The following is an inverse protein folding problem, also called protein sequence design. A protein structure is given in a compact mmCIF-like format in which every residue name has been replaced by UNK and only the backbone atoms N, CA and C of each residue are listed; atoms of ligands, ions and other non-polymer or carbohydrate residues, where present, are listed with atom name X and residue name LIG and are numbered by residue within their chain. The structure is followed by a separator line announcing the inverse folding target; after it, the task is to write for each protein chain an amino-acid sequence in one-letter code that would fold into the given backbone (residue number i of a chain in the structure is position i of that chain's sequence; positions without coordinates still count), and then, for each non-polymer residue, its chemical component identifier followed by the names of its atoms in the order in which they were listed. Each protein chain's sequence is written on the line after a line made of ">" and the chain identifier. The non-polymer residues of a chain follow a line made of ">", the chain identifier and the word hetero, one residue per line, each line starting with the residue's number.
data_IF_167336265956
#
_entry.id   IF_167336265956
#
_cell.length_a   1.000
_cell.length_b   1.000
_cell.length_c   1.000
_cell.angle_alpha   90.00
_cell.angle_beta   90.00
_cell.angle_gamma   90.00
#
_symmetry.space_group_name_H-M   'P 1'
#
loop_
_entity.id
_entity.type
_entity.pdbx_description
1 polymer ?
#
# COMPACT_ATOMS: atom_id res chain seq x y z
N UNK A 1 3.11 -12.31 23.47
CA UNK A 1 1.84 -11.61 23.15
C UNK A 1 1.84 -12.08 21.72
N UNK A 2 0.20 -12.67 21.33
CA UNK A 2 0.35 -12.87 19.76
C UNK A 2 0.57 -11.46 19.02
N UNK A 3 1.21 -11.99 17.87
CA UNK A 3 1.04 -10.96 16.69
C UNK A 3 0.21 -10.13 15.98
N UNK A 4 0.42 -8.81 16.11
CA UNK A 4 -1.07 -8.14 16.16
C UNK A 4 -0.66 -7.46 14.66
N UNK A 5 -1.70 -7.49 14.06
CA UNK A 5 -2.06 -6.98 12.45
C UNK A 5 -3.09 -6.36 12.26
N UNK A 6 -1.87 -4.64 11.58
CA UNK A 6 -2.80 -3.56 11.14
C UNK A 6 -3.16 -3.66 9.62
N UNK A 7 -4.08 -3.55 9.32
CA UNK A 7 -4.85 -3.35 7.32
C UNK A 7 -5.05 -1.82 7.70
N UNK A 8 -4.34 -1.22 7.06
CA UNK A 8 -4.35 0.34 6.83
C UNK A 8 -5.34 0.30 5.24
N UNK A 9 -6.43 1.20 5.25
CA UNK A 9 -7.49 1.37 4.37
C UNK A 9 -7.75 2.11 3.74
N UNK A 10 -7.23 3.30 3.46
CA UNK A 10 -7.52 4.87 3.15
C UNK A 10 -8.78 4.46 2.01
N UNK A 11 -9.70 5.89 2.42
CA UNK A 11 -10.74 5.83 1.89
C UNK A 11 -11.20 7.31 0.93
N UNK A 12 -11.64 7.58 -0.02
CA UNK A 12 -12.35 8.39 -0.71
C UNK A 12 -13.11 8.31 -1.04
N UNK A 13 -14.85 8.38 -0.74
CA UNK A 13 -15.90 8.12 -1.68
C UNK A 13 -16.36 6.28 -2.11
N UNK A 14 -15.79 5.93 -0.65
CA UNK A 14 -15.50 4.24 -0.72
C UNK A 14 -16.69 3.48 0.07
N UNK A 15 -18.03 4.88 0.62
CA UNK A 15 -19.52 4.01 1.27
C UNK A 15 -20.10 2.69 0.60
N UNK A 16 -19.88 2.20 -0.64
CA UNK A 16 -20.23 1.02 -1.18
C UNK A 16 -19.72 -0.23 -0.56
N UNK A 17 -18.02 -0.03 -0.83
CA UNK A 17 -16.87 -0.97 -0.73
C UNK A 17 -16.75 -1.04 0.80
N UNK A 18 -16.59 0.13 1.61
CA UNK A 18 -16.08 0.01 3.07
C UNK A 18 -16.70 -1.09 3.54
N UNK A 19 -18.35 -1.15 3.71
CA UNK A 19 -18.73 -2.32 4.81
C UNK A 19 -18.83 -3.69 3.81
N UNK A 20 -18.31 -4.11 2.98
CA UNK A 20 -17.85 -5.67 2.66
C UNK A 20 -16.27 -5.77 2.23
N UNK A 21 -15.72 -5.03 2.52
CA UNK A 21 -14.01 -5.18 2.38
C UNK A 21 -13.62 -5.37 4.25
N UNK A 22 -14.54 -4.26 5.17
CA UNK A 22 -14.04 -4.35 6.40
C UNK A 22 -13.86 -5.78 7.14
N UNK A 23 -15.46 -6.64 7.12
CA UNK A 23 -15.74 -8.04 7.10
C UNK A 23 -14.53 -8.85 6.67
N UNK A 24 -14.01 -8.86 5.62
CA UNK A 24 -13.71 -9.65 4.40
C UNK A 24 -12.23 -9.71 5.24
N UNK A 25 -11.74 -8.70 5.60
CA UNK A 25 -10.45 -8.07 6.38
C UNK A 25 -10.44 -8.79 7.45
N UNK A 26 -11.57 -9.02 8.58
CA UNK A 26 -11.38 -9.44 9.90
C UNK A 26 -11.86 -10.99 9.92
N UNK A 27 -12.29 -11.25 8.96
CA UNK A 27 -12.99 -12.52 8.77
C UNK A 27 -11.28 -13.52 8.22
N UNK A 28 -10.27 -12.98 7.89
CA UNK A 28 -9.01 -13.66 7.94
C UNK A 28 -8.27 -14.38 8.72
N UNK A 29 -8.17 -13.29 9.86
CA UNK A 29 -7.71 -14.08 11.21
C UNK A 29 -7.68 -13.07 12.61
N UNK A 30 -8.32 -13.50 13.61
CA UNK A 30 -8.93 -13.25 14.69
C UNK A 30 -7.75 -12.17 14.87
N UNK A 31 -6.38 -11.78 14.62
CA UNK A 31 -5.52 -10.69 15.31
C UNK A 31 -5.22 -9.80 14.06
N UNK A 32 -6.38 -9.81 13.17
CA UNK A 32 -6.51 -8.57 12.29
C UNK A 32 -7.61 -7.59 12.91
N UNK A 33 -7.04 -5.94 12.59
CA UNK A 33 -7.17 -5.06 13.24
C UNK A 33 -7.54 -4.14 12.04
N UNK A 34 -8.26 -3.72 11.34
CA UNK A 34 -8.69 -2.48 10.72
C UNK A 34 -8.30 -0.92 11.11
N UNK A 35 -7.30 -0.04 10.35
CA UNK A 35 -7.65 1.17 10.20
C UNK A 35 -8.08 1.95 8.96
N UNK A 36 -9.54 2.48 8.98
CA UNK A 36 -9.91 3.04 8.25
C UNK A 36 -9.21 4.52 8.17
N UNK A 37 -8.90 4.72 7.04
CA UNK A 37 -8.46 6.23 6.65
C UNK A 37 -8.65 7.45 6.24
N UNK A 38 -10.04 7.64 6.75
CA UNK A 38 -10.72 8.43 5.85
C UNK A 38 -10.74 10.37 5.21
N UNK A 39 -10.33 10.65 3.98
CA UNK A 39 -9.79 12.03 3.39
C UNK A 39 -10.95 12.98 3.53
N UNK A 40 -12.06 13.05 4.59
CA UNK A 40 -13.38 13.52 4.86
C UNK A 40 -14.12 13.36 3.64
N UNK A 41 -14.16 12.26 3.21
CA UNK A 41 -15.37 11.61 2.21
C UNK A 41 -16.50 12.50 2.04
N UNK A 42 -17.40 13.10 0.88
CA UNK A 42 -18.08 13.77 1.01
C UNK A 42 -19.38 13.27 0.45
N UNK A 43 -19.61 11.43 0.71
CA UNK A 43 -20.61 10.79 0.41
C UNK A 43 -20.99 10.01 1.74
N UNK A 44 -20.70 10.37 2.79
CA UNK A 44 -20.59 9.45 4.34
C UNK A 44 -19.86 8.54 4.09
N UNK A 45 -18.92 8.14 3.60
CA UNK A 45 -17.96 7.16 4.10
C UNK A 45 -17.19 7.58 5.43
N UNK A 46 -16.99 8.59 5.81
CA UNK A 46 -16.24 8.83 7.08
C UNK A 46 -17.32 8.61 7.92
N UNK A 47 -18.43 8.90 8.49
CA UNK A 47 -19.71 8.30 8.52
C UNK A 47 -19.98 7.13 9.26
N UNK A 48 -19.96 6.38 8.31
CA UNK A 48 -19.83 5.08 7.80
C UNK A 48 -19.02 4.18 8.57
N UNK A 49 -17.77 4.40 8.76
CA UNK A 49 -16.41 4.14 9.24
C UNK A 49 -16.65 3.99 10.68
N UNK A 50 -17.54 5.44 11.51
CA UNK A 50 -17.60 5.64 12.30
C UNK A 50 -18.71 4.55 13.02
N UNK A 51 -19.63 4.37 12.26
CA UNK A 51 -20.06 3.33 12.69
C UNK A 51 -20.31 1.83 12.78
N UNK A 52 -18.69 1.29 11.82
CA UNK A 52 -18.47 0.33 12.17
C UNK A 52 -17.16 0.14 12.66
N UNK A 53 -17.16 1.40 13.37
CA UNK A 53 -16.02 1.05 14.60
C UNK A 53 -16.69 1.04 15.78
N UNK A 54 -18.07 1.43 15.91
CA UNK A 54 -18.65 1.70 17.50
C UNK A 54 -19.50 0.21 17.32
N UNK A 55 -19.33 -0.63 16.35
CA UNK A 55 -20.14 -2.00 16.06
C UNK A 55 -18.90 -2.70 16.69
N UNK A 56 -17.67 -2.96 16.05
CA UNK A 56 -16.39 -3.36 16.17
C UNK A 56 -15.30 -3.46 16.34
N UNK A 57 -15.28 -3.55 17.76
CA UNK A 57 -13.70 -3.15 18.38
C UNK A 57 -12.26 -2.93 18.02
N UNK A 58 -12.09 -3.84 16.71
CA UNK A 58 -11.34 -3.98 15.84
C UNK A 58 -10.98 -3.23 14.63
N UNK A 59 -12.25 -2.49 14.59
CA UNK A 59 -12.06 -1.25 13.32
C UNK A 59 -11.72 0.33 14.14
N UNK A 60 -10.74 0.63 13.64
CA UNK A 60 -10.19 2.15 14.02
C UNK A 60 -10.56 2.94 12.88
N UNK A 61 -11.19 4.49 13.46
CA UNK A 61 -11.23 5.63 12.01
C UNK A 61 -10.21 6.80 12.33
N UNK A 62 -9.65 7.01 11.31
CA UNK A 62 -8.61 8.22 11.45
C UNK A 62 -9.36 9.12 10.16
N UNK A 63 -10.18 10.24 10.60
CA UNK A 63 -10.33 11.14 10.10
C UNK A 63 -9.17 12.10 9.47
N UNK A 64 -9.21 12.51 8.10
CA UNK A 64 -7.95 13.66 7.67
C UNK A 64 -8.94 14.84 7.10
N UNK A 65 -8.15 16.09 7.13
CA UNK A 65 -9.29 17.33 6.77
C UNK A 65 -9.47 17.42 5.40
N UNK A 66 -8.71 16.68 4.32
CA UNK A 66 -9.35 16.65 3.14
C UNK A 66 -8.17 15.52 2.37
N UNK A 67 -8.86 15.39 1.28
CA UNK A 67 -8.44 14.27 0.36
C UNK A 67 -7.11 15.28 -0.09
N UNK A 68 -5.77 14.26 0.26
CA UNK A 68 -4.13 15.03 0.05
C UNK A 68 -3.04 13.83 -0.52
N UNK A 69 -3.64 12.77 -1.37
CA UNK A 69 -3.25 12.21 -1.91
C UNK A 69 -2.47 10.63 -1.21
N UNK A 70 -2.56 9.81 -1.58
CA UNK A 70 -2.53 8.31 -1.00
C UNK A 70 -1.89 8.06 -0.19
N UNK A 71 -0.50 8.40 -0.99
CA UNK A 71 1.18 8.55 0.03
C UNK A 71 0.65 9.18 1.34
N UNK A 72 0.56 10.07 1.35
CA UNK A 72 -0.12 11.08 2.74
C UNK A 72 -1.19 10.09 3.38
N UNK A 73 -1.68 9.68 3.05
CA UNK A 73 -3.04 8.79 3.93
C UNK A 73 -2.55 6.95 4.46
N UNK A 74 -1.67 6.81 3.83
CA UNK A 74 -0.39 5.79 3.89
C UNK A 74 0.40 6.55 5.32
N UNK A 75 1.12 7.46 5.29
CA UNK A 75 2.00 7.72 5.98
C UNK A 75 1.33 8.00 7.68
N UNK A 76 -0.24 8.62 7.39
CA UNK A 76 -0.84 8.96 7.97
C UNK A 76 -1.29 7.46 9.09
N UNK A 77 -1.76 6.63 8.81
CA UNK A 77 -1.80 5.30 9.12
C UNK A 77 -1.14 4.63 9.99
N UNK A 78 0.43 4.82 9.37
CA UNK A 78 1.36 4.49 9.80
C UNK A 78 2.14 4.92 10.82
N UNK A 79 1.92 6.20 11.10
CA UNK A 79 2.35 7.31 12.08
C UNK A 79 1.04 6.93 13.55
N UNK A 80 -0.79 6.77 12.84
CA UNK A 80 -0.96 6.07 13.83
C UNK A 80 -0.45 4.64 14.60
N UNK A 81 -0.27 3.87 13.48
CA UNK A 81 0.26 2.42 13.96
C UNK A 81 1.49 2.29 15.00
N UNK A 82 2.48 3.63 14.53
CA UNK A 82 3.65 3.51 15.65
C UNK A 82 3.15 3.97 16.48
N UNK A 83 2.35 4.60 16.98
CA UNK A 83 1.83 5.06 18.21
C UNK A 83 1.73 3.93 19.26
N UNK A 84 1.29 3.33 18.62
CA UNK A 84 0.24 1.83 19.37
C UNK A 84 1.12 0.49 19.02
N UNK A 85 0.92 -0.72 19.39
CA UNK A 85 1.88 -1.90 19.27
C UNK A 85 1.09 -2.84 18.04
N UNK A 86 1.38 -2.34 17.23
CA UNK A 86 1.52 -3.71 15.78
C UNK A 86 2.59 -3.82 14.90
N UNK A 87 2.45 -5.09 15.19
CA UNK A 87 4.18 -6.03 14.27
C UNK A 87 4.09 -5.94 13.13
N UNK A 88 3.08 -6.44 12.62
CA UNK A 88 2.74 -6.23 11.12
C UNK A 88 1.21 -5.12 10.43
N UNK A 89 1.92 -4.45 9.68
CA UNK A 89 1.08 -3.32 9.03
C UNK A 89 1.09 -3.60 7.57
N UNK A 90 -0.36 -3.78 7.09
CA UNK A 90 -0.34 -3.75 5.51
C UNK A 90 -1.05 -2.14 5.13
N UNK A 91 -0.70 -2.30 4.14
CA UNK A 91 -1.14 -0.80 3.13
C UNK A 91 -2.54 -2.27 2.13
N UNK A 92 -3.27 -1.55 2.13
CA UNK A 92 -4.41 -2.23 1.29
C UNK A 92 -5.60 -1.43 0.48
N UNK A 93 -5.60 -1.25 -0.59
CA UNK A 93 -7.14 -0.20 -1.20
C UNK A 93 -8.28 -1.32 -0.92
N UNK A 94 -9.53 0.10 -0.53
CA UNK A 94 -10.63 -0.52 -0.21
C UNK A 94 -11.71 -1.07 -0.85
N UNK A 95 -11.11 -1.33 -2.08
CA UNK A 95 -12.04 -1.33 -3.40
C UNK A 95 -11.49 -3.20 -4.15
N UNK A 96 -11.36 -3.94 -3.20
CA UNK A 96 -11.17 -5.20 -3.78
C UNK A 96 -10.21 -5.79 -4.42
N UNK A 97 -9.56 -4.46 -5.97
CA UNK A 97 -8.53 -4.44 -6.12
C UNK A 97 -7.16 -5.65 -5.76
N UNK A 98 -7.50 -5.43 -4.25
CA UNK A 98 -6.27 -6.05 -3.70
C UNK A 98 -7.52 -7.56 -2.68
N UNK A 99 -7.51 -8.81 -3.13
CA UNK A 99 -8.23 -10.03 -2.09
C UNK A 99 -7.73 -9.85 -0.72
N UNK A 100 -8.10 -9.75 -0.28
CA UNK A 100 -8.12 -9.83 1.24
C UNK A 100 -7.71 -11.36 1.76
N UNK A 101 -8.12 -12.35 0.64
CA UNK A 101 -7.54 -13.82 0.75
C UNK A 101 -5.99 -13.81 1.11
N UNK A 102 -5.27 -12.83 0.22
CA UNK A 102 -3.77 -13.25 0.73
C UNK A 102 -2.98 -12.69 1.68
N UNK A 103 -4.26 -11.84 2.99
CA UNK A 103 -3.45 -11.84 4.04
C UNK A 103 -2.44 -12.97 4.67
N UNK A 104 -3.49 -13.75 4.58
CA UNK A 104 -2.72 -14.99 5.32
C UNK A 104 -1.05 -15.66 4.87
N UNK A 105 -1.04 -15.15 3.22
CA UNK A 105 -0.23 -15.18 2.58
C UNK A 105 0.99 -14.34 3.00
N UNK A 106 0.97 -13.04 3.27
CA UNK A 106 1.55 -12.16 3.66
C UNK A 106 2.01 -12.90 4.60
N UNK A 107 1.09 -12.81 6.14
CA UNK A 107 1.63 -13.36 7.30
C UNK A 107 2.66 -14.11 7.19
N UNK A 108 2.04 -15.42 6.69
CA UNK A 108 3.28 -16.24 6.48
C UNK A 108 4.99 -16.09 5.73
N UNK A 109 4.49 -15.18 5.03
CA UNK A 109 6.04 -14.85 3.71
C UNK A 109 6.81 -13.46 5.24
N UNK A 110 6.20 -13.02 6.27
CA UNK A 110 6.28 -11.72 6.81
C UNK A 110 7.64 -12.30 8.02
N UNK A 111 7.06 -13.81 8.27
CA UNK A 111 8.02 -14.63 9.15
C UNK A 111 9.55 -14.99 8.75
N UNK A 112 9.99 -14.52 7.56
CA UNK A 112 11.13 -14.86 6.93
C UNK A 112 11.44 -12.96 6.21
N UNK A 113 10.37 -12.37 5.96
CA UNK A 113 10.90 -11.12 5.28
C UNK A 113 10.87 -9.84 6.29
N UNK A 114 11.15 -8.44 5.82
CA UNK A 114 10.97 -7.12 6.72
C UNK A 114 9.58 -6.56 6.14
N UNK A 115 9.60 -6.73 4.91
CA UNK A 115 8.60 -5.94 3.88
C UNK A 115 7.99 -7.53 3.13
N UNK A 116 6.73 -7.67 2.49
CA UNK A 116 6.32 -8.15 1.61
C UNK A 116 5.46 -7.63 0.65
N UNK A 117 5.48 -8.01 -0.34
CA UNK A 117 4.92 -6.77 -1.96
C UNK A 117 3.97 -8.21 -2.53
N UNK A 118 2.73 -8.26 -2.54
CA UNK A 118 1.73 -8.43 -3.79
C UNK A 118 2.45 -8.02 -5.09
N UNK A 119 2.84 -8.93 -5.48
CA UNK A 119 3.19 -8.75 -6.91
C UNK A 119 2.32 -9.35 -7.87
N UNK A 120 1.49 -8.52 -8.87
CA UNK A 120 1.24 -9.00 -10.30
C UNK A 120 1.90 -9.85 -11.02
N UNK A 121 3.16 -9.63 -10.66
CA UNK A 121 4.18 -10.15 -12.16
C UNK A 121 4.65 -11.50 -11.73
N UNK A 122 5.16 -11.40 -10.07
CA UNK A 122 6.18 -12.62 -9.73
C UNK A 122 6.17 -13.88 -10.51
N UNK A 123 5.26 -14.05 -10.99
CA UNK A 123 4.75 -16.15 -11.55
C UNK A 123 4.03 -15.75 -13.05
N UNK A 124 4.24 -14.59 -13.94
CA UNK A 124 3.46 -14.34 -14.66
C UNK A 124 2.79 -13.20 -14.58
N UNK A 125 1.72 -12.95 -15.31
CA UNK A 125 0.95 -11.52 -15.55
C UNK A 125 -0.43 -11.88 -14.92
N UNK A 126 -0.70 -11.77 -13.72
CA UNK A 126 -1.53 -11.87 -12.68
C UNK A 126 -2.84 -11.06 -12.70
N UNK A 127 -3.21 -10.19 -13.45
CA UNK A 127 -4.13 -8.61 -13.72
C UNK A 127 -4.99 -9.30 -14.87
N UNK A 128 -6.69 -9.15 -14.08
CA UNK A 128 -7.90 -8.97 -14.61
C UNK A 128 -8.55 -7.79 -14.81
N UNK A 129 -9.03 -7.95 -16.24
CA UNK A 129 -9.45 -6.42 -16.54
C UNK A 129 -8.71 -5.29 -17.24
N UNK A 130 -7.77 -5.75 -17.81
CA UNK A 130 -6.46 -4.53 -17.60
C UNK A 130 -6.78 -4.01 -19.71
N UNK A 131 -6.50 -3.35 -19.90
CA UNK A 131 -6.21 -2.27 -21.80
C UNK A 131 -4.82 -2.98 -21.60
N UNK A 132 -4.06 -3.48 -22.38
CA UNK A 132 -2.91 -4.09 -23.02
C UNK A 132 -2.08 -2.90 -22.59
N UNK A 133 -2.41 -1.72 -23.17
CA UNK A 133 -1.48 -0.81 -23.23
C UNK A 133 -1.28 -0.56 -21.62
N UNK A 134 -1.93 -0.40 -20.70
CA UNK A 134 -1.90 -0.14 -19.58
C UNK A 134 -1.22 -1.51 -18.78
N UNK A 135 -1.11 -2.58 -19.13
CA UNK A 135 -0.01 -3.85 -18.43
C UNK A 135 1.40 -3.46 -19.32
N UNK A 136 1.47 -2.91 -20.62
CA UNK A 136 2.37 -2.58 -20.78
C UNK A 136 3.15 -1.60 -20.65
N UNK A 137 2.87 -0.48 -20.38
CA UNK A 137 2.93 0.48 -19.29
C UNK A 137 3.72 -0.24 -17.93
N UNK A 138 3.03 -0.57 -17.56
CA UNK A 138 3.27 -0.92 -15.83
C UNK A 138 4.31 -1.97 -16.03
N UNK A 139 4.48 -2.76 -16.56
CA UNK A 139 5.82 -3.73 -17.01
C UNK A 139 6.48 -2.91 -17.23
N UNK A 140 6.87 -2.04 -18.23
CA UNK A 140 8.28 -0.80 -18.42
C UNK A 140 8.13 -0.23 -17.60
N UNK A 141 7.74 0.25 -16.37
CA UNK A 141 7.28 1.50 -15.24
C UNK A 141 7.95 0.29 -14.71
N UNK A 142 8.05 -0.98 -13.71
CA UNK A 142 8.73 -1.87 -13.54
C UNK A 142 10.05 -2.28 -13.60
N UNK A 143 9.98 -2.15 -14.80
CA UNK A 143 11.59 -2.56 -15.21
C UNK A 143 12.29 -1.04 -15.05
N UNK A 144 11.88 -0.15 -15.56
CA UNK A 144 12.47 0.95 -15.76
C UNK A 144 12.63 1.54 -14.40
N UNK A 145 12.22 1.05 -13.31
CA UNK A 145 12.15 1.65 -11.85
C UNK A 145 13.44 0.78 -11.24
N UNK A 146 13.54 -0.69 -11.63
CA UNK A 146 14.25 -1.88 -11.37
C UNK A 146 15.59 -1.39 -11.81
N UNK A 147 15.73 -1.09 -12.89
CA UNK A 147 17.30 -0.84 -13.65
C UNK A 147 17.69 0.41 -13.15
N UNK A 148 17.19 1.79 -12.94
CA UNK A 148 17.68 2.90 -12.76
C UNK A 148 17.77 2.63 -10.76
N UNK A 149 17.24 1.92 -10.14
CA UNK A 149 17.25 2.09 -8.68
C UNK A 149 18.36 0.72 -8.13
N UNK A 150 18.08 -0.18 -8.85
CA UNK A 150 18.59 -1.09 -8.59
C UNK A 150 17.51 -2.41 -7.49
N UNK A 151 16.66 -1.79 -7.19
CA UNK A 151 15.50 -2.78 -5.94
C UNK A 151 15.32 -4.05 -7.01
N UNK A 152 15.68 -5.16 -6.41
CA UNK A 152 15.33 -6.46 -6.60
C UNK A 152 13.53 -6.85 -6.50
N UNK A 153 12.83 -6.32 -7.30
CA UNK A 153 11.44 -6.29 -7.15
C UNK A 153 10.83 -6.56 -8.63
N UNK A 154 9.74 -7.25 -9.04
CA UNK A 154 9.09 -7.47 -10.30
C UNK A 154 7.94 -6.78 -10.34
N UNK A 155 7.39 -6.10 -9.61
CA UNK A 155 6.35 -5.11 -8.90
C UNK A 155 6.53 -4.40 -7.87
N UNK A 156 7.82 -3.03 -7.79
CA UNK A 156 7.91 -2.20 -7.31
C UNK A 156 6.72 -1.01 -7.14
N UNK A 157 5.95 -1.24 -8.35
CA UNK A 157 4.38 -0.06 -7.72
C UNK A 157 3.28 -0.71 -7.13
N UNK A 158 3.04 -2.03 -6.79
CA UNK A 158 1.95 -2.50 -6.01
C UNK A 158 1.77 -1.82 -4.61
N UNK A 159 0.42 -1.75 -4.51
CA UNK A 159 0.09 -0.75 -3.09
C UNK A 159 -0.61 -2.14 -2.24
N UNK A 160 -0.35 -3.69 -2.47
CA UNK A 160 -0.64 -4.28 -1.54
C UNK A 160 0.93 -4.84 -0.87
N UNK A 161 0.85 -4.02 0.44
CA UNK A 161 2.56 -4.38 0.77
C UNK A 161 1.81 -4.93 2.93
N UNK A 162 2.75 -5.50 3.21
CA UNK A 162 3.18 -5.52 4.19
C UNK A 162 4.14 -5.41 5.11
N UNK A 163 4.30 -4.31 5.70
CA UNK A 163 5.79 -4.30 6.69
C UNK A 163 5.93 -4.44 7.84
N UNK A 164 7.47 -5.17 8.42
CA UNK A 164 7.08 -4.87 9.78
C UNK A 164 7.52 -3.43 10.39
N UNK A 165 6.88 -3.72 11.78
CA UNK A 165 7.15 -2.60 12.34
C UNK A 165 8.58 -1.65 12.51
N UNK A 166 9.27 -2.55 12.47
CA UNK A 166 11.14 -1.52 12.36
C UNK A 166 11.10 -1.41 11.25
N UNK A 167 10.59 -1.46 10.24
CA UNK A 167 11.17 -1.20 8.80
C UNK A 167 10.31 0.38 8.94
N UNK A 168 8.87 0.24 9.26
CA UNK A 168 8.68 1.12 9.11
C UNK A 168 9.00 2.71 10.14
N UNK A 169 9.50 2.39 11.51
CA UNK A 169 10.42 2.94 12.47
C UNK A 169 11.23 3.67 12.01
N UNK A 170 11.94 2.86 10.62
CA UNK A 170 13.35 3.55 10.42
C UNK A 170 13.50 4.19 9.41
N UNK A 171 12.06 4.22 8.78
CA UNK A 171 11.87 5.36 7.62
C UNK A 171 11.54 7.10 8.17
N UNK A 172 12.10 8.01 7.43
CA UNK A 172 11.73 9.27 8.67
C UNK A 172 10.66 9.84 6.87
N UNK A 173 9.48 9.44 7.90
CA UNK A 173 8.61 9.91 6.93
C UNK A 173 8.36 11.49 6.49
N UNK A 174 8.78 12.33 6.79
CA UNK A 174 8.66 13.82 7.02
C UNK A 174 9.61 13.73 5.33
N UNK A 175 10.60 12.74 5.31
CA UNK A 175 11.29 12.99 3.92
C UNK A 175 10.77 12.44 2.73
N UNK A 176 9.41 11.43 2.97
CA UNK A 176 8.57 11.09 1.88
C UNK A 176 7.92 11.86 1.45
N UNK A 177 8.30 12.39 -0.26
CA UNK A 177 7.77 13.30 -0.59
C UNK A 177 6.91 12.97 -1.92
N UNK A 178 6.79 11.46 -2.54
CA UNK A 178 6.07 10.66 -3.35
C UNK A 178 5.01 10.40 -2.87
N UNK A 179 3.94 10.27 -4.53
CA UNK A 179 2.33 10.07 -3.72
C UNK A 179 2.29 8.65 -4.93
N UNK A 180 1.05 8.12 -5.04
CA UNK A 180 0.78 7.63 -5.88
C UNK A 180 1.67 6.08 -6.02
N UNK A 181 1.87 5.53 -7.54
CA UNK A 181 2.59 4.65 -7.78
C UNK A 181 3.92 5.04 -7.23
N UNK A 182 4.86 6.62 -6.94
CA UNK A 182 5.92 6.84 -7.09
C UNK A 182 5.75 6.89 -5.45
N UNK A 183 5.36 6.45 -4.75
CA UNK A 183 5.16 6.32 -3.12
C UNK A 183 5.52 5.18 -2.74
N UNK A 184 4.99 4.06 -3.89
CA UNK A 184 5.40 2.65 -3.64
C UNK A 184 6.74 1.97 -4.20
N UNK A 185 7.21 2.92 -4.79
CA UNK A 185 8.00 2.64 -5.11
C UNK A 185 9.53 3.50 -3.96
N UNK A 186 9.66 4.43 -3.79
CA UNK A 186 9.94 5.42 -2.77
C UNK A 186 10.21 4.16 -1.29
N UNK A 187 8.88 3.50 -0.65
CA UNK A 187 8.87 2.94 0.77
C UNK A 187 9.89 1.80 0.21
N UNK A 188 9.59 1.22 -1.06
CA UNK A 188 10.35 -0.08 -0.90
C UNK A 188 12.26 0.28 -1.34
N UNK A 189 12.31 0.97 -2.11
CA UNK A 189 13.20 1.66 -1.95
C UNK A 189 14.24 2.17 -1.34
N UNK A 190 13.82 3.22 -0.02
CA UNK A 190 14.31 3.31 1.22
C UNK A 190 14.44 1.88 2.39
N UNK A 191 13.23 1.36 2.66
CA UNK A 191 13.47 -0.14 3.31
C UNK A 191 14.42 -1.07 2.78
N UNK A 192 14.54 -1.57 1.00
CA UNK A 192 16.02 -2.02 0.92
C UNK A 192 17.35 -1.31 0.86
N UNK A 193 17.61 -0.41 0.88
CA UNK A 193 18.65 0.79 1.09
C UNK A 193 18.92 0.46 2.31
N UNK A 194 18.12 0.66 3.45
CA UNK A 194 18.60 0.02 4.88
C UNK A 194 18.73 -1.17 5.10
N UNK A 195 18.97 -2.10 4.61
CA UNK A 195 19.42 -3.69 4.15
C UNK A 195 18.48 -4.46 5.02
N UNK A 196 16.78 -3.95 4.84
CA UNK A 196 15.66 -4.65 4.93
C UNK A 196 15.62 -6.00 3.55
N UNK A 197 14.96 -6.64 4.07
CA UNK A 197 14.44 -8.08 3.14
C UNK A 197 13.68 -7.80 2.75
N UNK A 198 12.89 -7.78 1.26
CA UNK A 198 12.30 -7.39 0.75
C UNK A 198 11.83 -8.77 -0.13
N UNK A 199 10.92 -9.70 -0.37
CA UNK A 199 10.11 -10.17 -1.18
C UNK A 199 8.47 -10.46 -1.88
N UNK A 200 8.59 -11.12 -2.50
CA UNK A 200 7.34 -11.10 -3.48
C UNK A 200 6.30 -12.08 -3.69
N UNK A 201 5.42 -12.15 -3.04
CA UNK A 201 4.32 -12.88 -3.24
C UNK A 201 3.32 -12.80 -4.47
N UNK A 202 2.87 -14.19 -5.11
CA UNK A 202 1.90 -13.87 -6.14
C UNK A 202 0.79 -13.33 -6.00
N UNK A 203 0.52 -12.36 -6.30
CA UNK A 203 -1.11 -11.82 -6.18
C UNK A 203 -2.19 -11.79 -7.43
N UNK A 204 -3.37 -11.88 -7.19
CA UNK A 204 -4.11 -11.54 -8.74
C UNK A 204 -5.06 -9.82 -8.21
N UNK A 205 -4.77 -9.42 -9.20
CA UNK A 205 -5.09 -7.69 -9.02
C UNK A 205 -6.34 -7.58 -10.40
N UNK A 206 -7.46 -7.32 -9.48
CA UNK A 206 -8.74 -7.19 -10.92
C UNK A 206 -9.14 -5.94 -10.57
N UNK A 207 -9.02 -5.06 -12.02
CA UNK A 207 -9.13 -3.25 -12.11
C UNK A 207 -11.12 -3.43 -12.03
N UNK A 208 -11.35 -2.36 -11.49
CA UNK A 208 -12.83 -1.67 -11.10
C UNK A 208 -13.16 -1.71 -12.59
N UNK A 209 -14.45 -2.32 -12.93
CA UNK A 209 -15.10 -2.60 -13.87
C UNK A 209 -15.57 -0.54 -14.47
N UNK A 210 -15.74 -0.35 -13.46
CA UNK A 210 -16.05 1.33 -13.62
C UNK A 210 -14.40 2.41 -13.19
N UNK A 211 -13.86 2.78 -14.00
CA UNK A 211 -12.75 3.95 -13.72
C UNK A 211 -12.02 4.01 -14.80
N UNK A 212 -12.40 5.38 -15.38
CA UNK A 212 -11.15 6.09 -16.30
C UNK A 212 -10.05 5.90 -15.49
N UNK A 213 -8.92 4.97 -16.23
CA UNK A 213 -7.42 5.54 -15.80
C UNK A 213 -6.46 6.19 -15.82
N UNK A 214 -6.51 6.64 -13.97
CA UNK A 214 -6.10 8.28 -13.56
C UNK A 214 -4.87 8.67 -14.29
N UNK A 215 -3.92 7.46 -14.87
CA UNK A 215 -2.92 8.15 -15.56
C UNK A 215 -2.64 8.57 -16.70
N UNK A 216 -1.94 9.76 -16.33
CA UNK A 216 -1.60 11.10 -17.23
C UNK A 216 -0.50 11.36 -17.67
N UNK A 217 -0.13 11.60 -18.88
CA UNK A 217 1.59 11.96 -18.70
C UNK A 217 2.14 13.03 -17.93
N UNK A 218 1.54 13.35 -17.01
CA UNK A 218 2.12 14.21 -15.91
C UNK A 218 2.14 13.41 -14.74
N UNK A 219 1.76 12.59 -14.47
CA UNK A 219 2.20 11.23 -13.24
C UNK A 219 2.96 10.25 -13.99
N UNK A 220 2.95 10.33 -14.87
CA UNK A 220 4.40 9.33 -15.99
C UNK A 220 5.52 10.23 -15.97
N UNK A 221 5.57 11.30 -16.04
CA UNK A 221 6.78 12.66 -15.75
C UNK A 221 7.08 12.43 -14.30
N UNK A 222 6.52 12.51 -13.64
CA UNK A 222 6.69 12.53 -11.97
C UNK A 222 7.34 11.38 -11.41
N UNK A 223 6.60 10.13 -12.02
CA UNK A 223 6.84 8.98 -11.67
C UNK A 223 9.08 8.62 -11.96
N UNK A 224 8.81 8.93 -13.58
CA UNK A 224 10.44 9.07 -14.15
C UNK A 224 11.20 9.87 -13.41
N UNK A 225 11.11 11.19 -12.84
CA UNK A 225 11.67 12.25 -12.44
C UNK A 225 12.10 12.26 -10.90
N UNK A 226 10.80 11.05 -10.17
CA UNK A 226 11.60 10.93 -8.86
C UNK A 226 12.34 9.50 -8.92
N UNK A 227 12.39 8.75 -9.39
CA UNK A 227 13.17 7.64 -9.73
C UNK A 227 14.32 7.82 -9.41
N UNK A 228 14.78 8.89 -10.75
CA UNK A 228 15.95 9.11 -10.56
C UNK A 228 16.50 10.45 -9.48
N UNK A 229 15.88 10.88 -8.61
CA UNK A 229 15.87 11.13 -7.59
C UNK A 229 16.26 10.63 -6.42
N UNK A 230 15.85 9.58 -6.01
CA UNK A 230 15.99 8.69 -5.47
C UNK A 230 17.44 7.97 -5.79
N UNK A 231 17.57 7.43 -6.77
CA UNK A 231 18.74 7.26 -7.07
C UNK A 231 19.84 8.32 -6.88
N UNK A 232 19.80 9.40 -6.89
CA UNK A 232 20.63 10.90 -6.32
C UNK A 232 20.81 10.42 -4.99
N UNK A 233 19.69 10.57 -4.29
CA UNK A 233 19.40 11.20 -2.71
C UNK A 233 20.55 9.83 -2.03
N UNK A 234 20.08 8.52 -2.79
CA UNK A 234 21.12 7.28 -2.27
C UNK A 234 22.45 7.37 -2.50
N UNK A 235 22.71 7.74 -3.76
CA UNK A 235 24.01 8.24 -3.55
C UNK A 235 24.94 8.98 -3.04
N UNK A 236 24.24 10.17 -1.96
CA UNK A 236 24.69 11.53 -1.47
C UNK A 236 24.55 10.97 0.05
N UNK A 237 23.84 9.40 0.45
CA UNK A 237 23.58 9.24 2.04
C UNK A 237 22.70 9.83 2.35
N UNK A 238 21.51 10.38 1.96
CA UNK A 238 20.21 11.09 2.71
C UNK A 238 19.02 10.80 2.52
N UNK A 239 19.00 9.45 2.37
CA UNK A 239 17.95 8.70 2.00
C UNK A 239 17.48 7.63 3.40
#
# INVERSE_FOLDING_TARGET
>A
MAERLLVVVPTYNERVNLPLVVPAILHQDPRFEVLVVDDNSPDGTGQLADELAASTPRVHVLHRPAKSGLGKAYLAGFRWALERSYDLIFEMDADFSHDPRFLGDFVRAANDADVVIGSRYRTGVNVINWPISRLLLSIGANEYARWITGLPLADSTGGFKCFRREVLQSIDFDKVRSNGYSFQIEMSFRAWKKGYRLVEIPIVFTDRVEGQSKMNKRIVREAIWMVWWLRLQSLIGRL
#
